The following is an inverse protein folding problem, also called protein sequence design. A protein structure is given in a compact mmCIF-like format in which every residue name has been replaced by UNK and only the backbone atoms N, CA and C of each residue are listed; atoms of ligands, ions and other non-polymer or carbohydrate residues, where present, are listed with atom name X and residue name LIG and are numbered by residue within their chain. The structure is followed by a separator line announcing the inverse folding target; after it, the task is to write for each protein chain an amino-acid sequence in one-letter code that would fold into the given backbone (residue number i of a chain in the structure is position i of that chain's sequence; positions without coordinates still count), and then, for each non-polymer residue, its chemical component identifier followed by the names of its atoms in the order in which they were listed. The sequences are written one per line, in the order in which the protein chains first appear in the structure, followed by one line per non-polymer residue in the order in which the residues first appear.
data_IF_748633983969
#
_entry.id   IF_748633983969
#
_cell.length_a   1.000
_cell.length_b   1.000
_cell.length_c   1.000
_cell.angle_alpha   90.00
_cell.angle_beta   90.00
_cell.angle_gamma   90.00
#
_symmetry.space_group_name_H-M   'P 1'
#
loop_
_entity.id
_entity.type
_entity.pdbx_description
1 polymer ?
#
# COMPACT_ATOMS: atom_id res chain seq x y z
N UNK A 1 -3.18 -10.18 24.42
CA UNK A 1 -3.31 -11.55 25.10
C UNK A 1 -1.67 -12.24 24.90
N UNK A 2 -1.15 -12.93 25.92
CA UNK A 2 0.40 -13.27 26.29
C UNK A 2 0.05 -14.75 25.88
N UNK A 3 0.00 -15.52 24.81
CA UNK A 3 0.17 -16.94 24.44
C UNK A 3 1.49 -17.18 24.83
N UNK A 4 1.18 -18.33 25.71
CA UNK A 4 2.74 -18.63 26.18
C UNK A 4 3.71 -19.90 25.25
N UNK A 5 4.90 -19.39 24.15
CA UNK A 5 5.10 -20.67 23.41
C UNK A 5 5.30 -21.98 24.05
N UNK A 6 4.75 -22.51 23.38
CA UNK A 6 4.92 -24.21 23.82
C UNK A 6 6.65 -24.94 23.56
N UNK A 7 7.21 -25.02 24.41
CA UNK A 7 8.20 -25.85 24.35
C UNK A 7 8.20 -27.05 23.18
N UNK A 8 8.86 -26.93 22.36
CA UNK A 8 9.26 -27.90 21.57
C UNK A 8 10.04 -29.58 21.79
N UNK A 9 9.26 -30.80 21.56
CA UNK A 9 10.49 -31.60 21.76
C UNK A 9 10.32 -31.89 23.67
N UNK A 10 9.52 -31.78 24.42
CA UNK A 10 9.15 -31.72 26.24
C UNK A 10 7.80 -32.96 26.23
N UNK A 11 8.12 -34.25 25.66
CA UNK A 11 7.23 -35.32 26.36
C UNK A 11 6.16 -35.67 25.34
N UNK A 12 6.03 -36.94 24.90
CA UNK A 12 5.15 -37.30 24.45
C UNK A 12 3.35 -36.55 24.75
N UNK A 13 3.20 -36.13 25.76
CA UNK A 13 1.80 -35.69 26.42
C UNK A 13 1.60 -34.06 25.94
N UNK A 14 2.76 -33.39 25.49
CA UNK A 14 2.68 -32.09 24.60
C UNK A 14 2.17 -32.02 23.46
N UNK A 15 1.92 -33.11 22.48
CA UNK A 15 1.78 -33.55 21.12
C UNK A 15 2.79 -32.66 19.98
N UNK A 16 3.82 -32.53 20.64
CA UNK A 16 5.30 -32.13 20.12
C UNK A 16 6.97 -33.01 21.02
N UNK A 17 5.83 -33.87 21.73
CA UNK A 17 7.46 -34.87 21.51
C UNK A 17 7.81 -35.66 20.62
N UNK A 18 8.85 -36.93 20.88
CA UNK A 18 9.40 -37.51 19.64
C UNK A 18 10.16 -36.52 19.00
N UNK A 19 9.76 -36.48 17.70
CA UNK A 19 10.16 -35.92 16.42
C UNK A 19 10.29 -34.58 16.50
N UNK A 20 9.89 -33.61 17.88
CA UNK A 20 9.73 -32.00 17.31
C UNK A 20 9.40 -31.84 16.73
N UNK A 21 8.13 -32.10 16.18
CA UNK A 21 7.54 -31.67 14.61
C UNK A 21 8.16 -31.61 13.22
N UNK A 22 9.61 -32.23 12.96
CA UNK A 22 10.03 -31.95 11.82
C UNK A 22 10.18 -33.23 11.55
N UNK A 23 9.03 -34.88 11.82
CA UNK A 23 9.40 -36.01 10.88
C UNK A 23 10.05 -36.74 11.23
N UNK A 24 11.02 -37.73 10.48
CA UNK A 24 11.72 -38.68 10.40
C UNK A 24 13.12 -38.07 9.53
N UNK A 25 14.13 -39.17 9.25
CA UNK A 25 15.21 -39.00 8.76
C UNK A 25 15.62 -37.89 7.74
N UNK A 26 14.15 -36.92 6.70
CA UNK A 26 14.62 -35.87 5.92
C UNK A 26 15.88 -35.10 6.23
N UNK A 27 16.48 -34.55 4.54
CA UNK A 27 16.72 -32.96 4.69
C UNK A 27 16.38 -31.79 5.61
N UNK A 28 15.09 -31.56 6.13
CA UNK A 28 14.29 -30.67 6.59
C UNK A 28 14.34 -31.15 8.46
N UNK A 29 14.70 -32.27 8.60
CA UNK A 29 14.72 -32.38 10.33
C UNK A 29 16.10 -32.32 10.46
N UNK A 30 17.07 -31.90 9.60
CA UNK A 30 18.51 -31.96 9.98
C UNK A 30 18.80 -30.51 10.56
N UNK A 31 19.42 -30.58 12.00
CA UNK A 31 19.89 -29.30 12.18
C UNK A 31 20.56 -28.03 11.42
N UNK A 32 20.27 -26.47 11.08
CA UNK A 32 20.73 -25.79 10.24
C UNK A 32 20.06 -26.00 8.94
N UNK A 33 18.93 -26.70 8.66
CA UNK A 33 18.57 -26.34 7.32
C UNK A 33 17.33 -25.44 6.87
N UNK A 34 17.69 -24.90 5.90
CA UNK A 34 17.07 -23.24 5.43
C UNK A 34 16.79 -23.62 4.18
N UNK A 35 15.27 -23.09 3.82
CA UNK A 35 14.58 -23.37 2.25
C UNK A 35 15.47 -22.58 1.47
N UNK A 36 15.92 -22.70 0.72
CA UNK A 36 16.39 -22.02 -0.49
C UNK A 36 14.89 -21.72 -1.51
N UNK A 37 14.41 -20.03 -1.54
CA UNK A 37 13.01 -19.76 -1.95
C UNK A 37 12.98 -19.57 -3.07
N UNK A 38 14.05 -19.62 -3.73
CA UNK A 38 14.64 -19.83 -5.42
C UNK A 38 14.39 -21.26 -5.93
N UNK A 39 14.44 -22.51 -4.83
CA UNK A 39 14.73 -23.70 -5.51
C UNK A 39 13.88 -24.75 -5.35
N UNK A 40 13.49 -24.96 -7.18
CA UNK A 40 12.09 -25.96 -7.20
C UNK A 40 12.96 -26.94 -7.49
N UNK A 41 13.62 -27.79 -6.54
CA UNK A 41 13.75 -29.53 -6.55
C UNK A 41 14.60 -30.06 -7.74
N UNK A 42 15.27 -29.07 -8.48
CA UNK A 42 16.45 -29.53 -9.31
C UNK A 42 15.67 -28.79 -10.92
N UNK A 43 14.35 -28.53 -11.07
CA UNK A 43 14.64 -27.88 -12.34
C UNK A 43 14.79 -26.28 -12.42
N UNK A 44 15.03 -25.62 -13.37
CA UNK A 44 15.17 -24.48 -13.46
C UNK A 44 13.84 -23.55 -13.03
N UNK A 45 14.27 -22.69 -12.11
CA UNK A 45 13.35 -21.54 -11.53
C UNK A 45 12.82 -20.94 -12.40
N UNK A 46 11.44 -20.81 -11.76
CA UNK A 46 10.81 -19.66 -12.77
C UNK A 46 11.15 -18.29 -12.86
N UNK A 47 12.09 -17.64 -11.99
CA UNK A 47 12.77 -16.63 -12.32
C UNK A 47 13.95 -16.66 -13.27
N UNK A 48 14.33 -17.62 -13.73
CA UNK A 48 15.51 -18.02 -14.55
C UNK A 48 14.72 -18.21 -15.68
N UNK A 49 13.62 -18.81 -16.03
CA UNK A 49 12.81 -19.32 -16.96
C UNK A 49 11.86 -18.10 -17.69
N UNK A 50 11.87 -17.09 -17.16
CA UNK A 50 10.68 -16.10 -17.38
C UNK A 50 11.66 -14.87 -17.96
N UNK A 51 12.11 -14.26 -18.99
CA UNK A 51 12.41 -13.05 -19.81
C UNK A 51 12.33 -12.02 -18.72
N UNK A 52 13.26 -11.18 -18.91
CA UNK A 52 13.38 -9.65 -17.95
C UNK A 52 12.53 -9.25 -19.40
N UNK A 53 11.66 -7.91 -18.75
CA UNK A 53 10.72 -7.33 -19.61
C UNK A 53 11.28 -5.80 -19.21
N UNK A 54 11.01 -4.99 -19.94
CA UNK A 54 11.35 -3.45 -19.50
C UNK A 54 11.92 -2.89 -19.23
N UNK A 55 12.00 -1.74 -19.00
CA UNK A 55 13.45 -1.10 -17.80
C UNK A 55 12.55 0.14 -16.96
N UNK A 56 13.35 0.23 -15.56
CA UNK A 56 13.12 1.61 -14.85
C UNK A 56 13.46 2.59 -15.09
N UNK A 57 11.97 3.72 -15.10
CA UNK A 57 12.69 5.18 -15.00
C UNK A 57 13.38 5.84 -14.41
N UNK A 58 14.66 6.13 -14.44
CA UNK A 58 15.28 6.84 -13.40
C UNK A 58 14.47 7.95 -12.43
N UNK A 59 13.68 8.73 -13.25
CA UNK A 59 13.40 10.32 -13.25
C UNK A 59 11.97 10.10 -13.21
N UNK A 60 10.85 8.95 -12.62
CA UNK A 60 9.58 8.66 -12.21
C UNK A 60 9.48 9.14 -11.44
N UNK A 61 8.71 10.46 -11.62
CA UNK A 61 7.66 11.45 -10.55
C UNK A 61 6.26 10.63 -10.37
N UNK A 62 6.30 9.67 -9.52
CA UNK A 62 5.22 9.72 -8.61
C UNK A 62 4.00 10.65 -7.73
N UNK A 63 2.86 10.47 -8.21
CA UNK A 63 2.48 11.44 -7.49
C UNK A 63 1.08 10.46 -6.79
N UNK A 64 0.90 11.05 -5.58
CA UNK A 64 -0.41 10.37 -4.65
C UNK A 64 -1.79 10.89 -4.94
N UNK A 65 -2.33 9.76 -5.56
CA UNK A 65 -3.44 9.86 -6.20
C UNK A 65 -4.70 10.30 -4.92
N UNK A 66 -5.39 11.64 -5.28
CA UNK A 66 -6.57 11.96 -4.23
C UNK A 66 -8.02 11.93 -5.13
N UNK A 67 -8.90 11.44 -4.78
CA UNK A 67 -10.09 11.01 -5.49
C UNK A 67 -11.00 12.07 -4.55
N UNK A 68 -11.74 12.88 -5.42
CA UNK A 68 -13.17 13.25 -5.57
C UNK A 68 -13.86 12.79 -4.12
N UNK A 69 -14.29 12.04 -3.95
CA UNK A 69 -14.85 10.97 -3.03
C UNK A 69 -14.90 11.15 -1.57
N UNK A 70 -13.18 10.98 -1.47
CA UNK A 70 -12.14 11.31 -0.20
C UNK A 70 -12.50 12.83 0.25
N UNK A 71 -12.27 13.78 -0.34
CA UNK A 71 -12.61 15.31 -0.45
C UNK A 71 -14.00 15.01 -0.32
N UNK A 72 -14.83 14.73 -0.38
CA UNK A 72 -16.05 15.31 -0.50
C UNK A 72 -17.02 14.47 0.59
N UNK A 73 -16.10 13.23 1.84
CA UNK A 73 -16.10 12.55 2.81
C UNK A 73 -15.42 13.53 3.98
N UNK A 74 -14.31 14.17 3.52
CA UNK A 74 -13.83 15.09 4.54
C UNK A 74 -14.13 16.37 4.57
N UNK A 75 -14.89 17.22 3.83
CA UNK A 75 -15.75 17.90 3.64
C UNK A 75 -17.28 17.66 4.78
N UNK A 76 -18.08 16.44 4.54
CA UNK A 76 -19.53 16.35 4.93
C UNK A 76 -18.95 15.82 6.79
N UNK A 77 -17.89 15.30 6.78
CA UNK A 77 -17.48 15.33 8.24
C UNK A 77 -16.85 16.55 8.80
N UNK A 78 -16.74 17.94 8.47
CA UNK A 78 -16.56 18.94 8.46
C UNK A 78 -15.24 19.32 9.29
N UNK A 79 -14.31 18.45 8.53
CA UNK A 79 -12.81 18.25 8.70
C UNK A 79 -11.80 19.18 8.05
N UNK A 80 -12.87 19.54 6.69
CA UNK A 80 -12.08 20.48 5.88
C UNK A 80 -13.17 22.10 5.41
N UNK A 81 -12.79 22.96 5.66
CA UNK A 81 -14.21 24.52 5.13
C UNK A 81 -13.49 25.14 4.30
N UNK A 82 -13.44 25.23 3.13
CA UNK A 82 -13.62 26.54 2.14
C UNK A 82 -12.48 26.28 1.25
N UNK A 83 -11.01 26.20 1.95
CA UNK A 83 -10.38 25.72 1.26
C UNK A 83 -9.31 24.41 1.09
N UNK A 84 -8.43 23.66 0.37
CA UNK A 84 -7.96 22.18 1.14
C UNK A 84 -7.08 22.74 0.05
N UNK A 85 -5.63 22.45 1.24
CA UNK A 85 -3.98 22.91 0.36
C UNK A 85 -3.25 21.54 0.88
N UNK A 86 -2.20 21.41 -0.31
CA UNK A 86 -1.07 20.53 0.52
C UNK A 86 -1.00 20.37 2.15
N UNK A 87 -0.68 21.07 2.83
CA UNK A 87 -0.78 20.74 4.62
C UNK A 87 -2.27 20.09 4.87
N UNK A 88 -2.97 20.75 4.23
CA UNK A 88 -4.63 20.16 4.48
C UNK A 88 -4.61 18.59 4.36
N UNK A 89 -3.90 17.96 3.37
CA UNK A 89 -3.91 16.91 2.59
C UNK A 89 -3.01 16.44 3.50
N UNK A 90 -1.82 16.80 4.16
CA UNK A 90 -1.40 16.30 5.17
C UNK A 90 -2.01 15.88 6.34
N UNK A 91 -2.23 17.21 6.96
CA UNK A 91 -2.90 16.43 8.37
C UNK A 91 -4.15 16.00 8.72
N UNK A 92 -4.97 15.15 7.58
CA UNK A 92 -5.82 14.53 7.43
C UNK A 92 -5.42 13.33 6.40
N UNK A 93 -3.81 12.84 6.64
CA UNK A 93 -3.12 11.63 6.38
C UNK A 93 -3.46 11.15 4.92
N UNK A 94 -4.14 12.31 3.69
CA UNK A 94 -3.82 11.63 3.07
C UNK A 94 -2.50 11.71 2.14
N UNK A 95 -1.56 12.24 2.76
CA UNK A 95 -0.24 12.66 1.83
C UNK A 95 0.60 12.58 2.73
N UNK A 96 1.95 12.43 2.32
CA UNK A 96 2.76 12.58 3.06
C UNK A 96 4.33 13.53 2.80
N UNK A 97 4.82 14.42 3.82
CA UNK A 97 5.05 15.74 3.47
C UNK A 97 6.46 16.05 2.28
N UNK A 98 6.50 14.71 1.56
CA UNK A 98 7.45 15.00 0.83
C UNK A 98 6.48 14.39 -0.59
N UNK A 99 5.21 13.88 -0.58
CA UNK A 99 4.51 13.34 -1.39
C UNK A 99 4.07 14.35 -2.67
N UNK A 100 4.05 14.47 -4.05
CA UNK A 100 3.42 15.41 -4.56
C UNK A 100 1.91 14.62 -5.14
N UNK A 101 0.85 15.67 -5.26
CA UNK A 101 -0.53 15.62 -5.08
C UNK A 101 -0.77 15.75 -6.29
N UNK A 102 -1.47 14.29 -6.83
CA UNK A 102 -2.54 14.29 -8.45
C UNK A 102 -4.31 14.57 -7.38
N UNK A 103 -4.85 14.95 -8.07
CA UNK A 103 -6.38 15.10 -8.11
C UNK A 103 -7.30 13.96 -9.27
N UNK A 104 -7.84 13.06 -8.99
CA UNK A 104 -8.48 12.31 -9.84
C UNK A 104 -9.67 12.44 -9.78
N UNK A 105 -10.87 12.34 -10.57
CA UNK A 105 -12.46 12.27 -10.58
C UNK A 105 -13.08 11.41 -10.00
N UNK A 106 -12.62 10.96 -9.35
CA UNK A 106 -13.52 9.36 -8.96
C UNK A 106 -14.29 9.91 -8.06
N UNK A 107 -15.98 9.76 -8.03
CA UNK A 107 -16.58 10.25 -6.72
C UNK A 107 -17.15 11.49 -7.52
N UNK A 108 -18.15 12.54 -7.22
CA UNK A 108 -18.95 13.42 -7.20
C UNK A 108 -18.50 14.28 -5.93
N UNK A 109 -18.48 15.90 -6.38
CA UNK A 109 -18.17 16.70 -5.63
C UNK A 109 -19.00 17.59 -5.56
N UNK A 110 -19.84 17.87 -4.59
CA UNK A 110 -21.46 18.46 -4.61
C UNK A 110 -20.99 20.05 -4.01
N UNK A 111 -20.05 19.67 -2.94
CA UNK A 111 -19.62 21.41 -2.23
C UNK A 111 -18.35 21.98 -2.65
N UNK A 112 -19.07 23.70 -3.14
CA UNK A 112 -17.97 24.25 -3.63
C UNK A 112 -16.34 24.50 -3.21
N UNK A 113 -15.67 24.06 -3.37
CA UNK A 113 -14.22 24.31 -2.65
C UNK A 113 -13.07 24.35 -3.68
N UNK A 114 -12.15 25.06 -3.05
CA UNK A 114 -11.04 25.81 -3.59
C UNK A 114 -9.79 24.90 -3.24
N UNK A 115 -9.26 24.39 -4.34
CA UNK A 115 -7.88 23.31 -3.81
C UNK A 115 -6.70 23.43 -4.70
N UNK A 116 -5.83 23.25 -3.86
CA UNK A 116 -4.57 23.54 -4.26
C UNK A 116 -3.54 22.40 -4.54
N UNK A 117 -3.43 21.72 -5.59
CA UNK A 117 -2.52 20.97 -5.78
C UNK A 117 -1.45 20.95 -6.60
N UNK A 118 -0.70 19.38 -6.60
CA UNK A 118 -0.18 19.67 -7.80
C UNK A 118 -0.15 19.26 -9.28
N UNK A 119 -0.92 18.19 -9.55
CA UNK A 119 -1.58 18.03 -10.83
C UNK A 119 -2.58 18.20 -10.74
N UNK A 120 -3.99 18.29 -11.26
CA UNK A 120 -5.38 17.29 -11.40
C UNK A 120 -5.48 16.81 -12.39
N UNK A 121 -6.37 15.66 -13.03
CA UNK A 121 -6.89 15.09 -14.36
C UNK A 121 -7.74 15.96 -14.71
N UNK A 122 -7.89 16.39 -16.04
CA UNK A 122 -9.00 16.70 -16.89
C UNK A 122 -10.41 16.96 -16.20
N UNK A 123 -10.52 15.88 -15.71
CA UNK A 123 -12.31 15.47 -15.38
C UNK A 123 -12.01 15.47 -14.14
N UNK A 124 -11.62 16.07 -13.15
CA UNK A 124 -11.52 16.45 -11.67
C UNK A 124 -11.56 17.72 -11.80
N UNK A 125 -10.75 18.82 -12.53
CA UNK A 125 -10.33 20.03 -12.54
C UNK A 125 -12.17 20.51 -13.16
N UNK A 126 -12.58 19.97 -14.46
CA UNK A 126 -14.03 20.10 -14.82
C UNK A 126 -14.91 19.89 -13.37
N UNK A 127 -15.14 18.67 -12.75
CA UNK A 127 -15.52 18.52 -11.81
C UNK A 127 -15.99 19.45 -10.44
N UNK A 128 -14.73 20.08 -10.06
CA UNK A 128 -14.63 20.67 -9.17
C UNK A 128 -15.13 22.14 -9.98
N UNK A 129 -14.55 22.79 -10.64
CA UNK A 129 -15.11 23.63 -11.42
C UNK A 129 -17.17 23.86 -11.59
N UNK A 130 -17.55 22.89 -12.05
CA UNK A 130 -19.02 22.43 -12.13
C UNK A 130 -19.56 22.54 -10.86
N UNK A 131 -19.19 22.29 -9.80
CA UNK A 131 -19.52 22.73 -8.71
C UNK A 131 -19.18 24.44 -7.81
N UNK A 132 -19.04 25.10 -8.49
CA UNK A 132 -18.28 26.29 -8.21
C UNK A 132 -17.00 25.99 -7.17
N UNK A 133 -16.39 24.90 -7.14
CA UNK A 133 -14.99 24.83 -6.89
C UNK A 133 -14.13 26.00 -7.54
N UNK A 134 -12.98 25.93 -7.18
CA UNK A 134 -11.59 26.34 -8.08
C UNK A 134 -10.12 24.97 -7.83
N UNK A 135 -9.72 25.08 -8.93
CA UNK A 135 -8.81 24.53 -9.02
C UNK A 135 -7.54 25.14 -9.45
N UNK A 136 -6.58 24.79 -8.45
CA UNK A 136 -5.32 25.81 -8.45
C UNK A 136 -3.97 25.03 -8.58
N UNK A 137 -3.41 24.65 -9.93
CA UNK A 137 -2.07 24.35 -10.22
C UNK A 137 -1.42 24.84 -9.14
N UNK A 138 -0.08 23.91 -8.50
CA UNK A 138 0.98 24.89 -7.69
C UNK A 138 2.18 25.20 -9.09
#
# INVERSE_FOLDING_TARGET
MHNSKKRIGRGQGSGKGGTATRGHNGQKSRSGYSKKLGFEGGQMPLQRRVPKFGFTNINRIEYQPVNLDTIQSLIDNKKVKGSMDVQSFIDNGLTKKKDLVKILATGKINSPIKITAHKFSASAKAAIEKSGGEAITL
#
